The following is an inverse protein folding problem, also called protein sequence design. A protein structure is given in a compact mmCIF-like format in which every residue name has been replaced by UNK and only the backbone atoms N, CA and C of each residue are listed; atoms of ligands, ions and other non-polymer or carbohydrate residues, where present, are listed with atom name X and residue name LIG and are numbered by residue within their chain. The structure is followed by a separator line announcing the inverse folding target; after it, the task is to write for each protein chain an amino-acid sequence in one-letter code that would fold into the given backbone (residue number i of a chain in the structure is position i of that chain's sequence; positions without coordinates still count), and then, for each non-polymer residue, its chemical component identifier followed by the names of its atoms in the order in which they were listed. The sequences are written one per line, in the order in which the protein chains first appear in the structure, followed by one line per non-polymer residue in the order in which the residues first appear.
data_IF_860601499377
#
_entry.id   IF_860601499377
#
_cell.length_a   1.000
_cell.length_b   1.000
_cell.length_c   1.000
_cell.angle_alpha   90.00
_cell.angle_beta   90.00
_cell.angle_gamma   90.00
#
_symmetry.space_group_name_H-M   'P 1'
#
loop_
_entity.id
_entity.type
_entity.pdbx_description
1 polymer ?
#
# COMPACT_ATOMS: atom_id res chain seq x y z
N UNK A 1 17.51 6.20 -13.39
CA UNK A 1 16.14 6.64 -12.97
C UNK A 1 16.94 6.11 -11.14
N UNK A 2 16.77 7.54 -10.28
CA UNK A 2 17.01 7.10 -8.98
C UNK A 2 16.36 6.52 -8.33
N UNK A 3 16.53 5.17 -7.70
CA UNK A 3 15.37 4.61 -6.72
C UNK A 3 15.29 5.45 -5.30
N UNK A 4 14.22 6.42 -5.47
CA UNK A 4 13.88 7.30 -4.50
C UNK A 4 13.40 6.28 -3.67
N UNK A 5 13.58 6.79 -2.31
CA UNK A 5 13.14 5.66 -1.38
C UNK A 5 10.91 5.93 -1.36
N UNK A 6 10.26 4.94 -1.09
CA UNK A 6 8.71 5.28 -0.80
C UNK A 6 8.54 6.03 -0.06
N UNK A 7 8.50 7.42 -0.03
CA UNK A 7 7.83 8.55 1.23
C UNK A 7 6.53 9.28 0.90
N UNK A 8 5.55 8.38 0.68
CA UNK A 8 4.62 8.62 0.71
C UNK A 8 3.96 10.25 1.24
N UNK A 9 4.16 9.99 2.75
CA UNK A 9 4.16 11.61 3.54
C UNK A 9 4.63 12.74 3.11
N UNK A 10 5.99 12.29 2.60
CA UNK A 10 6.70 13.74 1.92
C UNK A 10 6.03 14.38 0.94
N UNK A 11 5.82 13.41 -0.12
CA UNK A 11 6.14 13.43 -1.19
C UNK A 11 3.77 13.45 -2.14
N UNK A 12 3.41 12.73 -1.43
CA UNK A 12 1.97 12.81 -1.77
C UNK A 12 0.58 13.32 -1.17
N UNK A 13 1.23 12.44 0.20
CA UNK A 13 0.39 13.17 1.52
C UNK A 13 0.61 13.67 2.76
N UNK A 14 -0.33 14.48 3.17
CA UNK A 14 0.16 14.83 4.29
C UNK A 14 -0.43 14.23 5.54
N UNK A 15 0.67 13.65 6.36
CA UNK A 15 0.62 12.78 7.38
C UNK A 15 -0.52 12.89 8.25
N UNK A 16 -0.84 14.29 9.00
CA UNK A 16 -1.72 14.78 9.25
C UNK A 16 -3.17 14.40 8.93
N UNK A 17 -3.24 14.75 7.66
CA UNK A 17 -4.30 14.67 7.10
C UNK A 17 -5.17 12.99 7.05
N UNK A 18 -3.58 12.29 6.43
CA UNK A 18 -3.95 10.70 6.20
C UNK A 18 -4.69 10.04 7.75
N UNK A 19 -3.99 10.64 8.84
CA UNK A 19 -4.33 10.40 10.24
C UNK A 19 -5.93 10.81 10.45
N UNK A 20 -6.24 11.96 10.21
CA UNK A 20 -7.39 12.55 10.80
C UNK A 20 -8.37 11.75 9.70
N UNK A 21 -8.28 11.52 8.37
CA UNK A 21 -9.55 10.61 7.03
C UNK A 21 -9.10 9.31 8.07
N UNK A 22 -8.31 8.56 8.33
CA UNK A 22 -8.39 7.24 9.20
C UNK A 22 -9.35 7.22 10.25
N UNK A 23 -9.09 8.45 11.14
CA UNK A 23 -9.72 8.65 12.54
C UNK A 23 -10.99 8.93 12.03
N UNK A 24 -11.74 9.64 11.05
CA UNK A 24 -13.23 9.75 10.43
C UNK A 24 -14.13 8.22 9.79
N UNK A 25 -12.69 7.43 9.11
CA UNK A 25 -13.30 6.12 8.70
C UNK A 25 -13.42 5.42 9.69
N UNK A 26 -12.71 5.11 10.73
CA UNK A 26 -12.79 4.29 11.91
C UNK A 26 -13.94 4.57 12.94
N UNK A 27 -14.17 6.32 13.17
CA UNK A 27 -15.10 6.43 14.31
C UNK A 27 -16.31 6.01 14.14
N UNK A 28 -16.74 5.42 15.47
CA UNK A 28 -17.25 4.17 15.52
C UNK A 28 -17.33 3.00 15.32
N UNK A 29 -15.57 2.72 14.75
CA UNK A 29 -15.42 1.27 14.58
C UNK A 29 -14.42 0.64 15.66
N UNK A 30 -14.03 -0.71 15.63
CA UNK A 30 -13.60 -1.28 16.50
C UNK A 30 -12.05 -1.19 16.12
N UNK A 31 -11.47 -1.32 14.78
CA UNK A 31 -10.35 -1.04 14.32
C UNK A 31 -10.63 -0.60 12.72
N UNK A 32 -9.15 -0.05 12.42
CA UNK A 32 -9.26 0.48 10.94
C UNK A 32 -7.59 0.34 11.01
N UNK A 33 -7.47 0.34 9.48
CA UNK A 33 -6.25 0.38 8.84
C UNK A 33 -5.84 1.46 7.70
N UNK A 34 -4.94 2.35 7.61
CA UNK A 34 -4.45 2.71 6.04
C UNK A 34 -3.22 2.19 5.73
N UNK A 35 -3.20 1.60 4.87
CA UNK A 35 -2.15 0.61 3.83
C UNK A 35 -1.92 1.88 2.61
N UNK A 36 -0.59 1.77 2.93
CA UNK A 36 0.44 2.57 1.31
C UNK A 36 1.04 1.59 0.74
N UNK A 37 1.04 1.68 -0.16
CA UNK A 37 2.23 0.90 -1.08
C UNK A 37 2.62 1.29 -2.10
N UNK A 38 3.50 1.12 -2.30
CA UNK A 38 4.60 0.95 -4.25
C UNK A 38 5.11 0.04 -4.18
N UNK A 39 4.92 -0.44 -5.61
CA UNK A 39 5.31 -1.77 -6.11
C UNK A 39 5.95 -1.45 -7.29
N UNK A 40 7.51 -2.22 -7.75
CA UNK A 40 8.06 -2.13 -8.60
C UNK A 40 8.46 -3.66 -9.29
N UNK A 41 8.56 -3.98 -10.36
CA UNK A 41 8.28 -5.07 -11.22
C UNK A 41 9.14 -5.07 -12.62
N UNK A 42 11.07 -5.70 -12.74
CA UNK A 42 11.75 -5.98 -13.44
C UNK A 42 11.55 -7.36 -13.61
N UNK A 43 11.32 -7.51 -15.12
CA UNK A 43 11.45 -9.01 -15.43
C UNK A 43 11.96 -8.77 -16.70
N UNK A 44 13.20 -9.91 -16.68
CA UNK A 44 14.26 -10.00 -17.68
C UNK A 44 13.88 -11.34 -18.25
N UNK A 45 13.72 -11.51 -19.28
CA UNK A 45 14.03 -13.24 -19.62
C UNK A 45 14.71 -13.35 -20.99
N UNK A 46 15.64 -14.31 -20.83
CA UNK A 46 17.12 -14.49 -21.63
C UNK A 46 16.74 -16.17 -22.57
N UNK A 47 16.96 -16.05 -23.80
CA UNK A 47 17.33 -17.43 -24.12
C UNK A 47 18.15 -17.60 -25.01
N UNK A 48 18.86 -18.84 -24.60
CA UNK A 48 20.33 -18.98 -25.25
C UNK A 48 21.67 -18.02 -25.23
N UNK A 49 21.25 -17.49 -24.13
CA UNK A 49 22.15 -15.97 -23.68
C UNK A 49 22.14 -14.81 -24.26
N UNK A 50 21.01 -14.90 -25.12
CA UNK A 50 20.02 -13.22 -25.69
C UNK A 50 19.17 -12.94 -25.13
N UNK A 51 18.66 -11.61 -24.70
CA UNK A 51 17.37 -11.18 -24.11
C UNK A 51 16.71 -11.52 -25.16
N UNK A 52 15.71 -11.53 -24.55
CA UNK A 52 14.43 -12.22 -25.57
C UNK A 52 12.90 -11.13 -24.96
N UNK A 53 12.79 -10.74 -23.82
CA UNK A 53 12.26 -9.76 -22.90
C UNK A 53 12.35 -8.76 -22.21
N UNK A 54 12.31 -7.80 -22.13
CA UNK A 54 12.82 -6.85 -20.99
C UNK A 54 11.38 -6.38 -20.74
N UNK A 55 10.75 -5.87 -19.43
CA UNK A 55 9.87 -5.22 -18.75
C UNK A 55 9.81 -4.63 -18.01
N UNK A 56 9.41 -3.33 -17.28
CA UNK A 56 9.01 -2.70 -15.93
C UNK A 56 7.85 -2.12 -15.45
N UNK A 57 7.36 -2.39 -14.31
CA UNK A 57 6.20 -1.97 -14.08
C UNK A 57 6.24 -1.44 -12.88
N UNK A 58 5.79 -0.57 -12.39
CA UNK A 58 5.73 0.87 -10.97
C UNK A 58 4.54 0.94 -10.95
N UNK A 59 3.59 0.80 -9.86
CA UNK A 59 2.28 0.80 -9.29
C UNK A 59 2.28 1.41 -8.29
N UNK A 60 1.71 2.35 -7.67
CA UNK A 60 1.31 3.36 -6.12
C UNK A 60 0.14 3.14 -5.95
N UNK A 61 -0.76 2.86 -4.31
CA UNK A 61 -1.80 3.30 -4.19
C UNK A 61 -2.03 3.60 -2.41
N UNK A 62 -3.36 3.12 -2.44
CA UNK A 62 -3.36 2.94 -0.83
C UNK A 62 -4.80 1.99 -0.62
N UNK A 63 -4.43 0.99 0.46
CA UNK A 63 -5.78 0.05 1.06
C UNK A 63 -6.69 1.21 2.20
N UNK A 64 -7.66 1.21 3.20
CA UNK A 64 -8.43 1.75 4.14
C UNK A 64 -9.28 0.62 4.18
N UNK A 65 -9.25 0.24 5.63
CA UNK A 65 -10.04 -1.07 5.98
C UNK A 65 -10.60 -0.29 7.39
N UNK A 66 -11.92 -0.65 7.68
CA UNK A 66 -12.37 -0.25 9.39
C UNK A 66 -13.31 -1.53 9.31
N UNK A 67 -13.23 -2.16 10.62
CA UNK A 67 -13.78 -3.51 11.33
C UNK A 67 -15.12 -2.51 12.50
N UNK A 68 -16.07 -3.32 12.43
CA UNK A 68 -17.12 -3.36 13.45
C UNK A 68 -17.66 -4.44 13.59
N UNK A 69 -17.48 -5.12 14.43
CA UNK A 69 -17.93 -6.16 14.95
C UNK A 69 -17.34 -7.63 13.60
N UNK A 70 -18.07 -8.22 13.05
CA UNK A 70 -17.83 -9.26 12.16
C UNK A 70 -18.26 -8.29 10.84
N UNK A 71 -18.25 -7.10 10.73
CA UNK A 71 -18.34 -6.70 9.06
C UNK A 71 -17.07 -5.54 9.45
N UNK A 72 -16.13 -6.01 7.90
CA UNK A 72 -15.36 -5.27 7.67
C UNK A 72 -15.78 -4.26 6.36
N UNK A 73 -15.51 -3.17 6.53
CA UNK A 73 -15.54 -2.07 5.34
C UNK A 73 -14.36 -1.97 4.39
N UNK A 74 -14.47 -1.81 3.06
CA UNK A 74 -12.77 -1.97 2.66
C UNK A 74 -12.74 -1.00 1.47
N UNK A 75 -11.83 -0.33 1.24
CA UNK A 75 -11.53 0.51 0.00
C UNK A 75 -10.42 0.66 -0.56
N UNK A 76 -10.03 0.70 -1.56
CA UNK A 76 -8.41 1.17 -2.12
C UNK A 76 -8.43 2.22 -3.62
N UNK A 77 -7.39 2.38 -3.79
CA UNK A 77 -7.52 3.97 -4.71
C UNK A 77 -5.56 3.39 -5.54
N UNK A 78 -5.63 3.35 -6.55
CA UNK A 78 -4.57 3.87 -7.14
C UNK A 78 -3.57 5.23 -7.41
N UNK A 79 -4.09 5.83 -6.72
CA UNK A 79 -3.97 7.28 -6.68
C UNK A 79 -3.81 7.81 -5.17
N UNK A 80 -2.16 8.51 -5.16
CA UNK A 80 -2.29 8.96 -3.85
C UNK A 80 -2.27 9.91 -3.60
N UNK A 81 -3.91 10.25 -3.30
CA UNK A 81 -4.51 11.94 -3.23
C UNK A 81 -5.49 12.34 -2.04
N UNK A 82 -5.53 13.10 -1.58
CA UNK A 82 -6.25 13.42 -0.34
C UNK A 82 -7.93 13.09 -0.88
N UNK A 83 -7.99 13.31 -1.92
CA UNK A 83 -9.52 13.17 -2.75
C UNK A 83 -10.13 11.84 -3.10
N UNK A 84 -8.63 11.12 -2.93
CA UNK A 84 -8.99 9.86 -3.64
C UNK A 84 -9.27 8.91 -1.98
N UNK A 85 -8.65 9.45 -1.19
CA UNK A 85 -8.61 9.25 0.64
C UNK A 85 -9.99 9.58 1.17
N UNK A 86 -10.63 10.66 0.91
CA UNK A 86 -12.15 11.01 0.94
C UNK A 86 -12.75 9.99 0.83
N UNK A 87 -12.78 9.49 -0.71
CA UNK A 87 -13.88 8.51 -1.19
C UNK A 87 -13.84 7.23 -0.63
N UNK A 88 -12.15 6.84 -0.25
CA UNK A 88 -12.06 5.71 0.06
C UNK A 88 -13.09 5.40 1.37
N UNK A 89 -12.94 6.37 2.81
CA UNK A 89 -13.80 7.27 3.85
C UNK A 89 -15.01 6.49 3.82
N UNK A 90 -15.83 7.43 2.62
CA UNK A 90 -17.02 6.93 2.63
C UNK A 90 -17.42 5.99 2.19
N UNK A 91 -17.19 5.00 1.00
CA UNK A 91 -16.96 3.75 0.90
C UNK A 91 -16.75 3.13 1.83
N UNK A 92 -15.64 2.66 2.85
CA UNK A 92 -15.71 1.92 4.13
C UNK A 92 -16.53 2.30 5.24
N UNK A 93 -17.08 3.61 5.29
CA UNK A 93 -17.70 3.62 6.30
C UNK A 93 -19.37 3.03 5.92
N UNK A 94 -19.85 3.63 4.84
CA UNK A 94 -20.77 2.85 3.82
C UNK A 94 -21.01 0.98 4.33
N UNK A 95 -19.24 0.09 3.83
CA UNK A 95 -19.70 -0.81 3.62
C UNK A 95 -19.79 -1.70 5.46
N UNK A 96 -18.99 -0.79 6.10
CA UNK A 96 -19.56 -0.99 7.86
C UNK A 96 -20.70 -0.95 8.52
N UNK A 97 -21.16 -0.39 7.92
CA UNK A 97 -22.73 0.19 8.38
C UNK A 97 -22.88 0.30 9.84
N UNK A 98 -24.49 -0.22 10.18
CA UNK A 98 -24.09 -0.64 12.10
C UNK A 98 -24.48 -1.90 12.40
N UNK A 99 -22.95 -2.48 11.52
CA UNK A 99 -23.07 -3.90 12.39
C UNK A 99 -22.30 -4.38 13.57
N UNK A 100 -22.83 -5.12 14.59
CA UNK A 100 -22.20 -5.59 15.72
C UNK A 100 -21.73 -6.62 15.81
N UNK A 101 -20.55 -6.42 16.81
CA UNK A 101 -20.03 -7.65 16.50
C UNK A 101 -18.72 -7.87 17.98
N UNK A 102 -17.89 -8.78 18.53
CA UNK A 102 -16.64 -9.22 18.84
C UNK A 102 -15.67 -8.22 17.92
N UNK A 103 -14.79 -7.39 19.43
CA UNK A 103 -13.89 -6.88 19.14
C UNK A 103 -12.55 -8.19 18.83
N UNK A 104 -11.99 -8.23 17.90
CA UNK A 104 -10.79 -8.98 17.22
C UNK A 104 -9.54 -8.39 18.30
N UNK A 105 -9.00 -9.31 18.92
CA UNK A 105 -7.44 -9.41 19.39
C UNK A 105 -6.71 -8.79 18.63
N UNK A 106 -5.64 -7.30 19.09
CA UNK A 106 -5.40 -6.35 17.87
C UNK A 106 -4.03 -7.44 17.81
N UNK A 107 -3.65 -7.60 16.14
CA UNK A 107 -2.15 -8.21 15.56
C UNK A 107 -1.23 -8.39 16.63
N UNK A 108 -0.38 -9.26 16.76
CA UNK A 108 1.12 -9.04 17.62
C UNK A 108 1.74 -8.57 16.66
N UNK A 109 2.32 -7.58 17.07
CA UNK A 109 3.69 -6.94 16.44
C UNK A 109 4.74 -8.50 15.69
N UNK A 110 4.46 -8.41 14.64
CA UNK A 110 5.03 -9.63 13.69
C UNK A 110 6.21 -9.35 13.36
N UNK A 111 6.64 -7.98 12.92
CA UNK A 111 7.88 -7.71 12.33
C UNK A 111 9.31 -8.43 13.38
N UNK A 112 9.74 -9.84 13.02
CA UNK A 112 10.74 -10.20 13.63
C UNK A 112 11.84 -10.19 13.01
N UNK A 113 12.12 -9.37 12.15
CA UNK A 113 13.29 -9.02 11.12
C UNK A 113 13.51 -9.42 9.57
N UNK A 114 12.51 -10.56 9.72
CA UNK A 114 12.94 -11.73 8.81
C UNK A 114 12.96 -11.20 7.08
N UNK A 115 12.81 -9.41 7.24
CA UNK A 115 12.88 -9.12 5.07
C UNK A 115 13.55 -7.76 6.16
N UNK A 116 14.79 -7.53 5.01
CA UNK A 116 15.56 -6.46 4.68
C UNK A 116 14.63 -5.33 4.35
N UNK A 117 14.87 -4.20 4.91
CA UNK A 117 14.32 -2.76 3.74
C UNK A 117 15.39 -2.24 2.73
N UNK A 118 16.44 -3.04 2.39
CA UNK A 118 16.74 -2.95 1.68
C UNK A 118 16.06 -3.30 0.26
N UNK A 119 16.52 -1.71 -0.65
CA UNK A 119 15.34 -2.31 -2.19
C UNK A 119 16.58 -3.43 -2.88
N UNK A 120 16.09 -4.17 -3.71
CA UNK A 120 16.67 -4.88 -4.49
C UNK A 120 16.87 -4.61 -5.64
N UNK A 121 16.61 -3.85 -6.44
CA UNK A 121 16.79 -2.89 -7.83
C UNK A 121 17.46 -2.03 -7.10
N UNK A 122 18.42 -1.46 -6.54
CA UNK A 122 19.74 -0.55 -6.29
C UNK A 122 20.94 -1.24 -6.82
N UNK A 123 20.64 -2.77 -6.64
CA UNK A 123 21.82 -3.49 -6.68
C UNK A 123 22.53 -3.62 -8.20
N UNK A 124 21.90 -3.62 -9.36
CA UNK A 124 22.42 -3.21 -10.62
C UNK A 124 21.25 -2.16 -11.17
N UNK A 125 21.53 -1.62 -11.75
CA UNK A 125 20.80 -0.41 -13.18
C UNK A 125 19.97 -1.39 -14.03
N UNK A 126 18.82 -1.21 -14.43
CA UNK A 126 17.92 -1.73 -15.38
C UNK A 126 18.60 -1.66 -16.72
N UNK A 127 19.16 -1.08 -17.30
CA UNK A 127 20.36 -1.32 -18.52
C UNK A 127 21.40 -2.39 -18.20
N UNK A 128 21.99 -1.97 -16.88
CA UNK A 128 23.11 -3.26 -16.60
C UNK A 128 22.15 -4.12 -16.95
N UNK A 129 21.07 -4.58 -16.33
CA UNK A 129 20.23 -6.11 -16.53
C UNK A 129 20.52 -6.77 -17.87
N UNK A 130 20.38 -5.57 -18.71
CA UNK A 130 19.73 -6.06 -20.04
C UNK A 130 21.14 -6.33 -20.36
N UNK A 131 22.20 -6.06 -20.43
CA UNK A 131 23.32 -6.55 -20.83
C UNK A 131 24.16 -7.26 -20.56
N UNK A 132 23.79 -8.36 -19.40
CA UNK A 132 24.03 -9.74 -19.33
C UNK A 132 23.70 -10.94 -20.43
#
# INVERSE_FOLDING_TARGET
MSSEAFRPFETALDQDTALRHLRDATAGADDGELFLERRRSEVLSFDDGRLKTASFDASEGFGLRAVHGETAGYAHSTTLEEKALKRAVETARLAVGSGGGTMAEAPRATNRKLYTDADPMLGATFPAKVEL
#
